data_IF_788498129712
#
_entry.id   IF_788498129712
#
_cell.length_a   1.000
_cell.length_b   1.000
_cell.length_c   1.000
_cell.angle_alpha   90.00
_cell.angle_beta   90.00
_cell.angle_gamma   90.00
#
_symmetry.space_group_name_H-M   'P 1'
#
loop_
_entity.id
_entity.type
_entity.pdbx_description
1 polymer ?
#
# COMPACT_ATOMS: atom_id res chain seq x y z
N UNK A 1 -26.51 -30.26 27.94
CA UNK A 1 -26.05 -31.81 28.92
C UNK A 1 -24.98 -32.10 28.06
N UNK A 2 -23.91 -32.88 27.86
CA UNK A 2 -23.51 -33.62 27.71
C UNK A 2 -22.64 -34.67 28.52
N UNK A 3 -22.84 -35.64 28.41
CA UNK A 3 -22.58 -37.23 29.04
C UNK A 3 -21.38 -37.96 28.18
N UNK A 4 -20.00 -37.68 28.60
CA UNK A 4 -19.27 -38.63 28.53
C UNK A 4 -19.48 -40.01 29.44
N UNK A 5 -19.48 -41.09 28.47
CA UNK A 5 -19.81 -42.29 29.19
C UNK A 5 -18.34 -43.34 29.01
N UNK A 6 -17.29 -42.76 28.18
CA UNK A 6 -15.85 -43.71 28.09
C UNK A 6 -14.81 -42.78 28.42
N UNK A 7 -13.79 -43.01 27.58
CA UNK A 7 -12.35 -42.46 27.88
C UNK A 7 -12.56 -42.06 25.85
N UNK A 8 -12.44 -41.03 25.35
CA UNK A 8 -12.22 -40.41 24.37
C UNK A 8 -11.01 -39.80 23.78
N UNK A 9 -10.22 -40.21 22.90
CA UNK A 9 -9.56 -39.19 22.49
C UNK A 9 -9.33 -38.65 21.55
N UNK A 10 -9.40 -36.90 21.75
CA UNK A 10 -9.27 -35.97 21.17
C UNK A 10 -8.04 -35.51 20.45
N UNK A 11 -8.02 -35.41 18.85
CA UNK A 11 -7.18 -34.72 18.44
C UNK A 11 -7.52 -33.13 17.71
N UNK A 12 -6.81 -32.41 18.60
CA UNK A 12 -6.83 -31.00 18.22
C UNK A 12 -5.85 -30.91 16.84
N UNK A 13 -6.35 -30.29 15.43
CA UNK A 13 -5.36 -29.75 14.99
C UNK A 13 -5.17 -28.20 15.23
N UNK A 14 -4.13 -27.69 15.39
CA UNK A 14 -4.18 -25.90 15.74
C UNK A 14 -3.75 -25.63 13.99
N UNK A 15 -4.52 -24.36 13.86
CA UNK A 15 -4.12 -23.44 13.31
C UNK A 15 -2.72 -22.65 13.11
N UNK A 16 -1.68 -22.00 12.74
CA UNK A 16 -0.56 -21.23 13.54
C UNK A 16 -1.00 -19.66 12.44
N UNK A 17 -1.10 -18.65 13.38
CA UNK A 17 -1.40 -17.73 13.15
C UNK A 17 -0.15 -16.60 13.20
N UNK A 18 -0.04 -15.67 13.12
CA UNK A 18 0.37 -14.48 12.92
C UNK A 18 0.03 -12.87 12.96
N UNK A 19 -0.01 -12.02 13.94
CA UNK A 19 -0.20 -11.47 13.40
C UNK A 19 0.08 -9.85 12.91
N UNK A 20 -0.23 -8.75 11.84
CA UNK A 20 -0.01 -8.54 11.27
C UNK A 20 -0.82 -7.31 11.42
N UNK A 21 -0.10 -5.66 11.08
CA UNK A 21 -0.67 -4.86 11.53
C UNK A 21 -0.16 -3.54 10.41
N UNK A 22 -1.23 -3.33 9.74
CA UNK A 22 -1.11 -2.72 8.13
C UNK A 22 -1.81 -0.89 8.72
N UNK A 23 -0.94 -0.28 8.63
CA UNK A 23 -1.24 1.30 8.91
C UNK A 23 -2.49 1.35 10.30
N UNK A 24 -1.74 0.60 11.37
CA UNK A 24 -2.23 0.76 12.40
C UNK A 24 -3.26 -0.11 12.92
N UNK A 25 -3.79 -0.49 12.12
CA UNK A 25 -5.09 -2.08 11.82
C UNK A 25 -4.62 -3.21 12.15
N UNK A 26 -4.75 -4.09 12.76
CA UNK A 26 -4.33 -5.14 13.69
C UNK A 26 -5.41 -6.23 13.02
N UNK A 27 -4.73 -7.37 12.70
CA UNK A 27 -5.37 -8.72 12.10
C UNK A 27 -4.74 -9.71 12.01
N UNK A 28 -5.35 -11.12 12.02
CA UNK A 28 -4.25 -12.26 12.05
C UNK A 28 -4.72 -13.14 11.05
N UNK A 29 -3.75 -13.65 10.84
CA UNK A 29 -3.55 -14.01 9.47
C UNK A 29 -3.14 -15.37 10.01
N UNK A 30 -3.39 -16.98 8.78
CA UNK A 30 -2.72 -18.03 8.92
C UNK A 30 -1.48 -17.89 8.14
N UNK A 31 -0.54 -18.58 9.00
CA UNK A 31 0.93 -19.11 8.16
C UNK A 31 0.77 -19.40 6.81
N UNK A 32 0.88 -19.11 6.20
CA UNK A 32 1.25 -19.72 4.69
C UNK A 32 -0.13 -18.59 3.85
N UNK A 33 -0.86 -17.81 4.30
CA UNK A 33 -1.79 -16.83 3.70
C UNK A 33 -1.45 -15.83 3.04
N UNK A 34 -1.98 -15.46 1.84
CA UNK A 34 -1.41 -14.07 1.29
C UNK A 34 -2.08 -12.90 1.45
N UNK A 35 -1.41 -11.74 1.30
CA UNK A 35 -2.54 -10.51 1.43
C UNK A 35 -1.85 -9.88 0.44
N UNK A 36 -2.65 -8.59 0.36
CA UNK A 36 -2.00 -7.78 -1.05
C UNK A 36 -2.40 -6.25 -0.55
N UNK A 37 -1.24 -5.92 -0.20
CA UNK A 37 -0.75 -4.03 0.07
C UNK A 37 -1.60 -3.20 -0.79
N UNK A 38 -2.50 -3.28 -0.58
CA UNK A 38 -3.22 -2.03 -1.65
C UNK A 38 -3.32 -0.36 -0.98
N UNK A 39 -3.07 0.32 -1.34
CA UNK A 39 -3.22 2.10 -1.26
C UNK A 39 -3.90 2.93 -2.27
N UNK A 40 -4.74 3.59 -2.27
CA UNK A 40 -5.03 4.52 -2.89
C UNK A 40 -4.09 6.06 -3.20
N UNK A 41 -3.28 6.26 -3.46
CA UNK A 41 -1.76 7.09 -3.77
C UNK A 41 -2.47 7.92 -4.89
N UNK A 42 -2.01 9.20 -4.31
CA UNK A 42 -2.45 10.36 -6.11
C UNK A 42 -1.66 10.38 -6.77
N UNK A 43 -1.72 10.37 -8.13
CA UNK A 43 -0.80 10.22 -9.53
C UNK A 43 0.90 11.01 -8.81
N UNK A 44 0.34 12.43 -8.27
CA UNK A 44 1.84 12.82 -7.77
C UNK A 44 2.22 12.86 -6.93
N UNK A 45 2.01 11.46 -6.31
CA UNK A 45 2.75 11.18 -5.12
C UNK A 45 3.24 9.76 -5.32
N UNK A 46 4.44 9.53 -4.46
CA UNK A 46 4.75 8.12 -4.69
C UNK A 46 4.54 7.51 -2.92
N UNK A 47 3.52 6.26 -2.66
CA UNK A 47 3.65 5.60 -1.71
C UNK A 47 3.99 4.43 -1.87
N UNK A 48 5.06 3.90 -0.65
CA UNK A 48 5.65 3.23 -0.07
C UNK A 48 5.12 2.48 1.29
N UNK A 49 5.13 1.34 1.31
CA UNK A 49 4.97 0.61 2.76
C UNK A 49 6.36 -0.19 3.55
N UNK A 50 6.65 1.11 4.59
CA UNK A 50 7.75 1.00 5.56
C UNK A 50 7.70 -0.05 6.35
N UNK A 51 8.23 -0.70 6.57
CA UNK A 51 8.10 -1.80 7.72
C UNK A 51 8.97 -2.82 8.00
N UNK A 52 8.42 -4.18 7.65
CA UNK A 52 9.10 -5.46 7.53
C UNK A 52 9.53 -6.16 6.05
N UNK A 53 8.62 -5.46 5.43
CA UNK A 53 9.00 -5.82 3.72
C UNK A 53 9.20 -4.71 2.80
N UNK A 54 8.87 -3.11 3.28
CA UNK A 54 9.32 -1.91 2.65
C UNK A 54 8.70 -2.49 0.73
N UNK A 55 7.63 -2.10 0.60
CA UNK A 55 7.21 -2.61 -0.89
C UNK A 55 5.93 -1.72 -1.30
N UNK A 56 6.15 -1.41 -2.40
CA UNK A 56 5.49 -0.43 -3.42
C UNK A 56 4.14 -0.92 -3.25
N UNK A 57 2.88 -0.24 -2.65
CA UNK A 57 1.78 -0.44 -3.03
C UNK A 57 0.82 -1.30 -4.34
N UNK A 58 0.19 -2.35 -3.93
CA UNK A 58 0.43 -3.58 -5.19
C UNK A 58 0.70 -4.76 -4.89
N UNK A 59 1.51 -5.06 -3.97
CA UNK A 59 2.28 -6.04 -3.75
C UNK A 59 1.87 -7.05 -3.22
N UNK A 60 2.18 -8.40 -3.04
CA UNK A 60 1.77 -9.19 -2.72
C UNK A 60 2.43 -9.74 -1.76
N UNK A 61 2.52 -10.07 -0.03
CA UNK A 61 3.11 -10.36 0.71
C UNK A 61 2.61 -12.05 1.54
N UNK A 62 3.38 -12.91 1.42
CA UNK A 62 3.18 -14.67 2.21
C UNK A 62 3.22 -14.00 3.90
N UNK A 63 2.32 -14.60 4.40
CA UNK A 63 2.56 -14.54 6.49
C UNK A 63 3.26 -15.65 6.67
N UNK A 64 4.76 -15.43 7.39
CA UNK A 64 5.33 -16.61 7.60
C UNK A 64 5.92 -16.03 8.97
N UNK A 65 5.49 -15.10 9.10
CA UNK A 65 5.67 -13.90 10.59
C UNK A 65 4.27 -13.14 11.18
N UNK A 66 4.96 -12.69 11.95
CA UNK A 66 4.47 -11.48 12.47
C UNK A 66 4.83 -10.44 11.24
N UNK A 67 3.93 -8.99 10.81
CA UNK A 67 4.26 -7.83 10.13
C UNK A 67 3.71 -6.93 10.49
N UNK A 68 4.69 -5.81 10.45
CA UNK A 68 4.00 -4.45 10.78
C UNK A 68 4.38 -3.34 9.49
N UNK A 69 3.63 -2.87 8.60
CA UNK A 69 3.54 -2.18 7.10
C UNK A 69 2.73 -0.71 7.78
N UNK A 70 3.62 0.23 7.14
CA UNK A 70 2.85 2.19 7.51
C UNK A 70 3.10 2.43 6.04
N UNK A 71 1.65 2.69 5.46
CA UNK A 71 2.14 3.63 4.09
C UNK A 71 2.79 5.15 4.32
N UNK A 72 3.62 5.27 3.57
CA UNK A 72 4.35 6.40 3.78
C UNK A 72 4.46 7.06 2.43
N UNK A 73 4.12 8.45 2.31
CA UNK A 73 3.96 9.46 1.29
C UNK A 73 4.93 9.93 0.78
N UNK A 74 5.24 10.36 -0.46
CA UNK A 74 6.38 11.16 -0.59
C UNK A 74 5.89 12.11 -2.13
N UNK A 75 6.28 13.50 -2.10
CA UNK A 75 5.95 14.27 -3.23
C UNK A 75 6.79 13.59 -4.58
N UNK A 76 6.49 13.12 -5.60
CA UNK A 76 6.80 12.78 -7.15
C UNK A 76 7.20 13.98 -7.82
N UNK A 77 8.27 14.27 -7.70
CA UNK A 77 9.04 15.91 -8.00
C UNK A 77 9.19 15.55 -9.37
N UNK A 78 9.50 14.53 -10.36
CA UNK A 78 9.22 14.47 -11.70
C UNK A 78 8.20 14.60 -12.34
N UNK A 79 7.17 13.88 -11.36
CA UNK A 79 5.51 14.53 -12.18
C UNK A 79 5.09 15.58 -12.07
N UNK A 80 5.61 16.58 -11.14
CA UNK A 80 5.04 17.87 -10.84
C UNK A 80 6.19 18.53 -11.13
N UNK A 81 7.18 18.10 -11.76
CA UNK A 81 8.21 19.36 -12.14
C UNK A 81 7.49 19.10 -14.05
N UNK A 82 7.66 18.38 -14.50
CA UNK A 82 6.96 18.02 -15.45
C UNK A 82 5.36 18.60 -15.88
N UNK A 83 4.52 18.73 -15.04
CA UNK A 83 3.59 19.67 -14.93
C UNK A 83 4.00 20.79 -14.79
N UNK A 84 4.71 21.77 -14.28
CA UNK A 84 4.75 22.69 -13.85
C UNK A 84 5.42 23.39 -15.13
N UNK A 85 6.75 22.58 -15.97
CA UNK A 85 7.12 22.84 -17.29
C UNK A 85 6.29 22.98 -18.80
N UNK A 86 5.21 21.95 -18.94
CA UNK A 86 4.20 22.09 -19.52
C UNK A 86 3.49 23.20 -19.29
N UNK A 87 3.07 23.44 -18.36
CA UNK A 87 2.47 24.61 -17.87
C UNK A 87 2.68 25.91 -18.33
N UNK A 88 4.21 26.24 -18.04
CA UNK A 88 5.07 27.36 -18.16
C UNK A 88 5.14 27.38 -19.77
N UNK A 89 5.94 26.52 -20.24
CA UNK A 89 5.90 26.45 -21.73
C UNK A 89 4.23 26.48 -22.99
N UNK A 90 3.15 26.34 -22.25
CA UNK A 90 1.88 26.62 -22.74
C UNK A 90 1.62 28.65 -22.51
N UNK A 91 1.94 28.71 -21.37
CA UNK A 91 1.78 30.21 -21.27
C UNK A 91 2.34 30.96 -21.77
N UNK A 92 3.89 30.82 -21.63
CA UNK A 92 4.92 31.40 -22.78
C UNK A 92 4.81 31.38 -23.77
N UNK A 93 3.95 30.28 -24.57
CA UNK A 93 3.71 30.16 -25.99
C UNK A 93 2.33 31.52 -26.15
N UNK A 94 1.75 31.20 -25.13
CA UNK A 94 0.90 31.85 -25.49
C UNK A 94 0.59 33.75 -25.65
N UNK A 95 1.59 33.91 -24.51
CA UNK A 95 2.08 34.96 -24.53
C UNK A 95 2.76 35.48 -26.12
N UNK A 96 3.59 34.92 -26.19
CA UNK A 96 4.20 34.98 -27.47
C UNK A 96 3.41 35.42 -28.87
N UNK A 97 2.29 34.26 -28.91
CA UNK A 97 1.18 34.64 -29.79
C UNK A 97 0.60 36.18 -29.75
N UNK A 98 0.32 36.16 -28.36
CA UNK A 98 -0.52 37.33 -27.90
C UNK A 98 0.44 38.50 -28.68
N UNK A 99 1.51 38.73 -28.13
CA UNK A 99 2.38 39.86 -28.41
C UNK A 99 2.96 39.99 -30.36
N UNK A 100 2.83 38.86 -30.49
CA UNK A 100 3.47 38.73 -32.24
C UNK A 100 2.27 39.09 -32.97
N UNK A 101 0.42 38.41 -32.49
CA UNK A 101 -0.48 38.88 -33.30
C UNK A 101 -1.43 39.85 -32.79
N UNK A 102 -1.61 40.20 -31.76
CA UNK A 102 -2.10 41.41 -31.02
C UNK A 102 -1.51 42.30 -30.04
N UNK A 103 -0.65 42.84 -31.01
CA UNK A 103 0.08 44.05 -30.40
C UNK A 103 -0.13 45.00 -29.67
#
# INVERSE_FOLDING_TARGET
NFTLSSPVNLTVKFLKQYLVIINGVSSWYNKGSTIVLNANVPFYMVGEFVGTYNVSPGSSIVIYGPIKETLVEHVNYLVVGLIAGAVTLTVVAVVVVLTKYFP
#
